data_IF_349171066743
#
_entry.id   IF_349171066743
#
_cell.length_a   1.000
_cell.length_b   1.000
_cell.length_c   1.000
_cell.angle_alpha   90.00
_cell.angle_beta   90.00
_cell.angle_gamma   90.00
#
_symmetry.space_group_name_H-M   'P 1'
#
loop_
_entity.id
_entity.type
_entity.pdbx_description
1 polymer ?
#
# COMPACT_ATOMS: atom_id res chain seq x y z
N UNK A 1 30.02 -7.80 -47.68
CA UNK A 1 30.22 -6.27 -47.30
C UNK A 1 29.66 -6.87 -45.75
N UNK A 2 29.46 -7.00 -44.46
CA UNK A 2 29.10 -7.02 -43.56
C UNK A 2 28.14 -5.60 -42.85
N UNK A 3 26.93 -5.58 -43.10
CA UNK A 3 26.52 -4.13 -42.34
C UNK A 3 25.82 -4.69 -40.91
N UNK A 4 27.30 -4.01 -40.59
CA UNK A 4 27.32 -4.27 -38.86
C UNK A 4 26.24 -2.99 -38.48
N UNK A 5 25.18 -3.25 -38.05
CA UNK A 5 23.68 -2.59 -37.18
C UNK A 5 24.81 -2.10 -35.87
N UNK A 6 25.12 -0.87 -36.21
CA UNK A 6 25.64 -0.38 -35.02
C UNK A 6 24.57 0.20 -34.13
N UNK A 7 24.10 -0.43 -32.88
CA UNK A 7 23.36 -0.11 -31.94
C UNK A 7 23.52 1.09 -31.34
N UNK A 8 22.91 2.03 -30.98
CA UNK A 8 23.59 3.34 -30.24
C UNK A 8 23.73 2.80 -28.95
N UNK A 9 25.19 2.98 -28.66
CA UNK A 9 25.07 2.87 -26.81
C UNK A 9 24.53 3.56 -26.24
N UNK A 10 24.05 3.03 -25.37
CA UNK A 10 23.52 4.05 -24.36
C UNK A 10 24.13 4.49 -23.36
N UNK A 11 24.65 6.09 -23.61
CA UNK A 11 25.61 6.63 -22.90
C UNK A 11 24.98 7.25 -21.69
N UNK A 12 25.45 5.89 -20.47
CA UNK A 12 24.76 6.56 -19.02
C UNK A 12 25.76 7.52 -18.48
N UNK A 13 25.16 8.65 -18.43
CA UNK A 13 25.65 9.97 -17.71
C UNK A 13 25.75 10.12 -16.57
N UNK A 14 26.84 10.01 -15.82
CA UNK A 14 27.49 9.38 -14.17
C UNK A 14 26.46 10.89 -13.15
N UNK A 15 26.36 10.24 -12.50
CA UNK A 15 25.10 11.15 -11.44
C UNK A 15 26.13 12.25 -10.99
N UNK A 16 25.95 13.70 -11.19
CA UNK A 16 26.64 14.72 -10.95
C UNK A 16 25.99 15.18 -9.28
N UNK A 17 25.02 14.58 -9.23
CA UNK A 17 24.57 14.82 -7.51
C UNK A 17 25.52 14.09 -6.40
N UNK A 18 26.34 13.68 -6.26
CA UNK A 18 26.56 11.87 -6.02
C UNK A 18 25.52 11.27 -5.00
N UNK A 19 24.64 11.13 -5.66
CA UNK A 19 23.32 10.27 -4.54
C UNK A 19 23.33 8.87 -5.00
N UNK A 20 24.18 9.06 -5.69
CA UNK A 20 24.21 6.80 -6.30
C UNK A 20 25.33 6.88 -7.55
N UNK A 21 25.65 5.34 -7.41
CA UNK A 21 26.60 5.30 -8.13
C UNK A 21 25.91 4.14 -8.76
N UNK A 22 26.37 4.07 -10.31
CA UNK A 22 25.78 3.23 -11.20
C UNK A 22 26.76 2.14 -11.25
N UNK A 23 26.31 0.89 -11.76
CA UNK A 23 26.72 -0.61 -11.73
C UNK A 23 26.81 -0.84 -13.43
N UNK A 24 27.89 -1.59 -13.94
CA UNK A 24 27.92 -1.42 -15.11
C UNK A 24 28.55 -3.02 -15.29
N UNK A 25 27.96 -3.83 -16.60
CA UNK A 25 27.29 -3.26 -17.43
C UNK A 25 25.75 -2.73 -17.90
N UNK A 26 25.28 -1.52 -17.84
CA UNK A 26 24.30 -1.43 -17.88
C UNK A 26 22.88 -2.71 -18.23
N UNK A 27 21.98 -3.20 -16.73
CA UNK A 27 21.03 -4.21 -17.50
C UNK A 27 20.02 -3.67 -18.84
N UNK A 28 19.70 -4.66 -19.46
CA UNK A 28 18.84 -4.80 -20.91
C UNK A 28 17.63 -4.40 -20.14
N UNK A 29 16.52 -3.67 -20.51
CA UNK A 29 15.49 -3.40 -20.40
C UNK A 29 14.38 -2.92 -20.80
N UNK A 30 15.19 -3.71 -22.44
CA UNK A 30 14.11 -3.24 -23.91
C UNK A 30 13.28 -4.72 -23.62
N UNK A 31 11.91 -4.36 -23.57
CA UNK A 31 10.39 -5.25 -23.63
C UNK A 31 10.55 -5.70 -24.83
N UNK A 32 9.63 -6.79 -25.04
CA UNK A 32 9.33 -7.59 -26.45
C UNK A 32 8.24 -6.46 -27.51
N UNK A 33 7.48 -5.16 -26.67
CA UNK A 33 6.51 -4.80 -26.87
C UNK A 33 7.55 -3.70 -27.28
N UNK A 34 8.45 -2.91 -26.80
CA UNK A 34 9.25 -1.95 -27.58
C UNK A 34 8.97 -0.61 -26.34
N UNK A 35 8.40 -0.94 -25.31
CA UNK A 35 7.68 0.18 -24.39
C UNK A 35 8.62 -0.74 -22.82
N UNK A 36 9.08 0.75 -22.75
CA UNK A 36 9.89 1.23 -21.45
C UNK A 36 9.64 0.45 -20.34
N UNK A 37 10.26 0.06 -19.40
CA UNK A 37 9.97 -0.54 -18.09
C UNK A 37 9.19 0.43 -17.30
N UNK A 38 8.57 -0.65 -15.66
CA UNK A 38 8.18 0.18 -15.18
C UNK A 38 8.76 0.21 -14.05
N UNK A 39 8.74 1.21 -13.33
CA UNK A 39 9.13 1.29 -11.95
C UNK A 39 8.88 1.50 -10.84
N UNK A 40 9.12 0.12 -10.25
CA UNK A 40 8.48 -0.20 -8.59
C UNK A 40 9.32 0.24 -7.41
N UNK A 41 8.67 1.18 -6.16
CA UNK A 41 9.10 1.62 -5.54
C UNK A 41 8.32 1.21 -4.40
N UNK A 42 9.55 0.85 -2.97
CA UNK A 42 8.89 0.10 -1.87
C UNK A 42 10.17 0.24 -0.99
N UNK A 43 9.76 1.50 -0.70
CA UNK A 43 10.80 1.74 0.20
C UNK A 43 9.63 1.59 1.91
N UNK A 44 11.03 0.88 2.90
CA UNK A 44 10.47 0.58 4.10
C UNK A 44 10.89 2.11 5.11
N UNK A 45 9.59 2.27 4.95
CA UNK A 45 9.36 3.28 6.52
C UNK A 45 8.17 3.25 7.06
N UNK A 46 7.79 4.65 7.10
CA UNK A 46 6.34 5.38 7.36
C UNK A 46 5.18 4.68 7.00
N UNK A 47 5.17 4.21 5.84
CA UNK A 47 3.91 3.71 5.29
C UNK A 47 4.25 2.31 4.96
N UNK A 48 4.83 1.25 5.83
CA UNK A 48 4.90 0.15 5.45
C UNK A 48 4.20 -1.26 6.93
N UNK A 49 2.86 -1.06 7.45
CA UNK A 49 1.90 -1.85 8.09
C UNK A 49 2.34 -3.20 7.69
N UNK A 50 2.39 -4.01 8.70
CA UNK A 50 2.65 -5.27 8.92
C UNK A 50 3.64 -6.07 7.84
N UNK A 51 5.15 -4.91 8.05
CA UNK A 51 6.03 -4.88 7.22
C UNK A 51 5.57 -5.31 5.39
N UNK A 52 4.65 -5.10 5.01
CA UNK A 52 4.53 -4.96 3.55
C UNK A 52 4.96 -5.11 2.65
N UNK A 53 5.34 -3.52 2.62
CA UNK A 53 6.29 -3.31 1.43
C UNK A 53 7.74 -3.88 1.57
N UNK A 54 8.56 -3.89 2.67
CA UNK A 54 9.53 -5.15 2.83
C UNK A 54 9.23 -6.21 2.79
N UNK A 55 8.09 -7.29 2.90
CA UNK A 55 7.95 -8.74 2.41
C UNK A 55 7.62 -8.72 0.84
N UNK A 56 7.37 -7.51 0.11
CA UNK A 56 7.01 -7.64 -1.18
C UNK A 56 8.21 -7.22 -1.94
N UNK A 57 9.31 -6.17 -1.85
CA UNK A 57 10.37 -6.12 -1.74
C UNK A 57 11.11 -7.27 -1.60
N UNK A 58 11.84 -8.46 -0.50
CA UNK A 58 12.29 -8.94 -0.62
C UNK A 58 11.69 -10.39 -1.15
N UNK A 59 10.31 -10.31 -1.12
CA UNK A 59 10.23 -11.16 -2.30
C UNK A 59 10.40 -11.49 -3.69
N UNK A 60 10.13 -10.22 -4.06
CA UNK A 60 10.39 -10.04 -5.70
C UNK A 60 12.20 -10.57 -5.73
N UNK A 61 13.00 -9.64 -4.66
CA UNK A 61 14.29 -10.24 -5.29
C UNK A 61 14.50 -11.39 -4.82
N UNK A 62 14.21 -12.26 -3.92
CA UNK A 62 14.36 -13.71 -3.52
C UNK A 62 13.68 -14.71 -4.59
N UNK A 63 12.86 -14.38 -5.77
CA UNK A 63 12.31 -15.33 -6.36
C UNK A 63 12.42 -14.95 -7.80
N UNK A 64 12.82 -13.62 -8.17
CA UNK A 64 13.06 -13.20 -9.39
C UNK A 64 14.42 -12.79 -9.99
N UNK A 65 14.87 -13.54 -11.02
CA UNK A 65 16.36 -12.84 -11.77
C UNK A 65 16.88 -11.51 -11.36
N UNK A 66 17.36 -10.92 -10.74
CA UNK A 66 17.54 -9.58 -10.18
C UNK A 66 19.14 -9.18 -10.30
N UNK A 67 19.25 -7.80 -11.23
CA UNK A 67 20.68 -7.47 -11.32
C UNK A 67 20.55 -5.73 -10.58
N UNK A 68 21.90 -5.42 -10.17
CA UNK A 68 22.33 -4.03 -9.33
C UNK A 68 22.17 -3.40 -10.31
N UNK A 69 21.62 -1.89 -10.67
CA UNK A 69 21.31 -0.73 -11.53
C UNK A 69 22.10 -0.08 -10.96
N UNK A 70 22.29 0.84 -9.57
CA UNK A 70 22.19 1.69 -9.00
C UNK A 70 21.78 1.42 -7.14
N UNK A 71 23.14 2.21 -6.64
CA UNK A 71 23.55 2.03 -5.20
C UNK A 71 23.16 3.54 -4.84
N UNK A 72 22.67 3.70 -4.07
CA UNK A 72 22.27 5.06 -3.22
C UNK A 72 23.47 5.51 -1.89
N UNK A 73 23.45 6.37 -1.85
CA UNK A 73 24.58 6.88 -1.07
C UNK A 73 23.97 7.20 0.51
N UNK A 74 23.58 5.91 1.10
CA UNK A 74 22.80 5.80 2.42
C UNK A 74 23.23 6.52 3.31
N UNK A 75 23.98 6.92 3.50
CA UNK A 75 25.34 7.62 4.95
C UNK A 75 24.84 9.12 4.86
N UNK A 76 24.50 9.76 3.83
CA UNK A 76 23.93 10.80 3.26
C UNK A 76 22.45 10.81 3.24
N UNK A 77 21.52 10.03 3.81
CA UNK A 77 20.16 9.28 3.26
C UNK A 77 19.42 9.16 4.69
N UNK A 78 20.34 8.73 5.76
CA UNK A 78 19.52 8.09 6.74
C UNK A 78 20.09 8.89 8.19
N UNK A 79 19.65 8.96 9.15
CA UNK A 79 19.96 8.91 10.26
C UNK A 79 19.63 7.90 11.39
N UNK A 80 21.43 7.54 11.31
CA UNK A 80 22.07 6.70 12.05
C UNK A 80 21.72 6.29 13.57
N UNK A 81 21.21 7.53 14.01
CA UNK A 81 20.60 7.57 15.60
C UNK A 81 19.31 7.58 15.92
N UNK A 82 18.55 7.66 14.52
CA UNK A 82 16.76 7.13 14.84
C UNK A 82 16.71 6.29 14.74
N UNK A 83 17.60 5.35 13.61
CA UNK A 83 17.33 3.92 12.73
C UNK A 83 18.87 3.57 12.82
N UNK A 84 19.30 2.76 14.41
CA UNK A 84 20.25 2.42 14.36
C UNK A 84 20.81 0.84 13.96
N UNK A 85 21.45 0.57 12.60
CA UNK A 85 21.54 -0.98 12.54
C UNK A 85 22.00 -2.06 13.07
N UNK A 86 21.70 -3.04 13.25
CA UNK A 86 21.95 -3.61 14.01
C UNK A 86 23.73 -4.44 14.29
N UNK A 87 24.31 -5.10 15.04
CA UNK A 87 25.71 -5.55 15.04
C UNK A 87 25.54 -6.36 16.14
N UNK A 88 26.40 -7.50 15.62
CA UNK A 88 25.99 -9.08 16.26
C UNK A 88 27.72 -8.91 17.24
N UNK A 89 27.49 -8.86 18.61
CA UNK A 89 28.74 -8.78 19.21
C UNK A 89 28.54 -10.44 19.74
N UNK A 90 30.10 -11.40 19.20
CA UNK A 90 30.34 -12.51 19.45
C UNK A 90 31.58 -12.21 20.91
N UNK A 91 31.14 -13.07 21.57
CA UNK A 91 32.19 -13.33 22.95
C UNK A 91 32.96 -11.58 22.75
N UNK A 92 33.91 -11.45 22.56
CA UNK A 92 35.07 -10.00 22.52
C UNK A 92 34.87 -9.57 20.97
N UNK A 93 34.14 -9.84 19.81
CA UNK A 93 34.23 -8.95 19.00
C UNK A 93 32.86 -8.62 18.18
N UNK A 94 32.84 -7.90 17.05
CA UNK A 94 31.81 -7.71 16.13
C UNK A 94 31.75 -8.72 14.96
N UNK A 95 30.91 -9.37 14.51
CA UNK A 95 30.84 -10.12 13.55
C UNK A 95 30.06 -10.08 12.44
N UNK A 96 28.89 -9.18 12.78
CA UNK A 96 27.98 -8.88 11.66
C UNK A 96 27.40 -7.57 11.78
N UNK A 97 27.45 -6.95 11.08
CA UNK A 97 26.87 -5.33 10.96
C UNK A 97 25.72 -5.58 9.64
N UNK A 98 24.29 -5.18 10.21
CA UNK A 98 22.92 -5.31 9.19
C UNK A 98 23.72 -3.76 8.43
N UNK A 99 23.97 -3.58 7.41
CA UNK A 99 24.02 -2.87 6.68
C UNK A 99 22.76 -2.39 5.81
N UNK A 100 22.60 -0.88 6.05
CA UNK A 100 21.35 -0.77 5.76
C UNK A 100 21.80 -0.52 3.85
N UNK A 101 20.44 -0.53 3.51
CA UNK A 101 20.37 -0.75 1.94
C UNK A 101 19.73 0.25 1.39
N UNK A 102 19.84 1.36 -0.08
CA UNK A 102 18.79 1.62 -0.30
C UNK A 102 18.51 1.67 -2.36
N UNK A 103 18.58 0.57 -3.12
CA UNK A 103 19.13 0.65 -4.36
C UNK A 103 18.44 0.25 -5.58
N UNK A 104 18.01 0.93 -6.80
CA UNK A 104 17.67 0.21 -8.10
C UNK A 104 18.28 -1.35 -8.32
N UNK A 105 16.99 -1.49 -8.37
CA UNK A 105 17.66 -3.13 -9.49
C UNK A 105 16.62 -3.43 -10.60
N UNK A 106 16.94 -3.68 -11.48
CA UNK A 106 16.25 -4.59 -12.42
C UNK A 106 15.97 -6.05 -12.60
N UNK A 107 14.62 -6.50 -12.79
CA UNK A 107 14.19 -7.78 -12.29
C UNK A 107 13.76 -8.02 -13.62
N UNK A 108 13.36 -9.53 -14.13
CA UNK A 108 12.22 -10.21 -14.93
C UNK A 108 11.48 -11.08 -13.98
N UNK A 109 10.46 -10.65 -14.95
CA UNK A 109 9.34 -11.52 -14.23
C UNK A 109 8.97 -13.13 -14.84
N UNK A 110 8.78 -13.92 -14.92
CA UNK A 110 8.00 -15.08 -15.00
C UNK A 110 8.13 -15.34 -16.56
N UNK A 111 8.15 -14.31 -17.32
CA UNK A 111 8.14 -14.74 -18.82
C UNK A 111 9.28 -13.83 -19.43
N UNK A 112 9.54 -13.20 -18.28
CA UNK A 112 11.28 -12.49 -18.89
C UNK A 112 10.60 -10.98 -19.11
N UNK A 113 9.84 -10.33 -18.94
CA UNK A 113 9.70 -9.15 -18.77
C UNK A 113 10.25 -8.09 -18.02
N UNK A 114 11.53 -7.09 -18.27
CA UNK A 114 11.97 -6.32 -17.74
C UNK A 114 11.25 -5.15 -16.75
N UNK A 115 11.80 -4.77 -15.68
CA UNK A 115 10.90 -4.11 -14.86
C UNK A 115 12.42 -3.53 -13.90
N UNK A 116 12.04 -2.36 -12.99
CA UNK A 116 12.73 -1.47 -11.98
C UNK A 116 11.94 -1.51 -10.61
N UNK A 117 12.63 -2.12 -9.74
CA UNK A 117 12.83 -2.32 -8.19
C UNK A 117 13.63 -0.93 -7.38
N UNK A 118 12.99 0.09 -7.32
CA UNK A 118 13.62 0.86 -6.08
C UNK A 118 13.45 0.29 -4.81
N UNK A 119 13.65 -0.03 -3.90
CA UNK A 119 13.96 -0.71 -2.88
C UNK A 119 15.01 -0.80 -1.65
N UNK A 120 14.57 -0.50 -0.56
CA UNK A 120 15.55 -0.37 0.90
C UNK A 120 14.83 0.80 1.49
N UNK A 121 15.27 1.04 2.37
CA UNK A 121 14.98 2.08 3.77
C UNK A 121 14.88 3.54 3.12
N UNK A 122 13.78 3.76 3.48
CA UNK A 122 12.64 5.47 2.96
C UNK A 122 13.88 6.21 4.12
N UNK A 123 14.33 7.18 3.41
CA UNK A 123 15.23 8.50 3.68
C UNK A 123 14.84 9.21 4.93
N UNK A 124 15.93 9.80 5.64
CA UNK A 124 15.42 10.34 6.63
C UNK A 124 15.61 11.76 6.30
N UNK A 125 16.57 12.11 5.28
CA UNK A 125 17.13 13.50 5.09
C UNK A 125 16.66 13.67 3.48
N UNK A 126 17.39 14.88 3.07
CA UNK A 126 17.39 15.06 1.57
C UNK A 126 16.88 14.61 0.91
N UNK A 127 15.43 14.64 1.01
CA UNK A 127 14.31 13.92 0.36
C UNK A 127 13.87 14.66 -1.34
N UNK A 128 14.33 15.89 -1.20
CA UNK A 128 14.00 16.84 -2.56
C UNK A 128 15.68 16.35 -3.68
N UNK A 129 16.67 15.83 -3.30
CA UNK A 129 18.11 15.61 -3.30
C UNK A 129 17.59 14.13 -4.25
N UNK A 130 17.43 13.16 -3.22
CA UNK A 130 17.21 12.03 -3.35
C UNK A 130 15.80 11.53 -4.44
N UNK A 131 14.99 12.39 -4.66
CA UNK A 131 13.79 12.67 -5.39
C UNK A 131 14.24 12.86 -6.80
N UNK A 132 14.88 13.79 -6.67
CA UNK A 132 15.30 14.25 -8.36
C UNK A 132 16.52 13.23 -8.55
N UNK A 133 17.69 12.58 -8.12
CA UNK A 133 18.27 11.87 -8.59
C UNK A 133 17.42 10.47 -9.29
N UNK A 134 16.06 10.03 -8.40
CA UNK A 134 15.15 8.64 -8.96
C UNK A 134 14.57 9.54 -10.13
N UNK A 135 14.55 10.55 -10.61
CA UNK A 135 13.55 10.94 -11.34
C UNK A 135 14.18 11.65 -12.94
N UNK A 136 15.91 11.63 -12.45
CA UNK A 136 16.76 12.01 -13.44
C UNK A 136 16.92 10.35 -13.64
N UNK A 137 17.21 9.47 -13.09
CA UNK A 137 17.45 8.00 -13.71
C UNK A 137 16.34 7.51 -14.18
N UNK A 138 15.37 7.66 -13.47
CA UNK A 138 14.06 6.82 -14.66
C UNK A 138 13.52 7.66 -15.34
N UNK A 139 13.95 8.76 -16.27
CA UNK A 139 14.00 9.53 -17.24
C UNK A 139 15.15 8.72 -18.69
N UNK A 140 16.02 8.71 -17.41
CA UNK A 140 17.48 8.20 -18.53
C UNK A 140 17.18 6.60 -18.82
N UNK A 141 16.52 5.51 -18.05
CA UNK A 141 16.31 4.72 -17.98
C UNK A 141 15.11 3.97 -18.71
N UNK A 142 14.14 5.25 -19.01
CA UNK A 142 13.35 5.19 -19.88
C UNK A 142 12.14 4.57 -19.12
N UNK A 143 11.63 4.91 -18.21
CA UNK A 143 10.95 4.44 -17.29
C UNK A 143 9.66 4.65 -17.82
N UNK A 144 8.17 4.08 -18.02
CA UNK A 144 6.79 4.81 -18.77
C UNK A 144 6.43 4.96 -17.62
N UNK A 145 6.63 3.93 -16.29
CA UNK A 145 5.37 4.22 -15.51
C UNK A 145 5.93 4.33 -14.04
N UNK A 146 5.62 4.76 -12.87
CA UNK A 146 5.88 4.56 -11.62
C UNK A 146 4.95 3.89 -10.77
N UNK A 147 5.05 2.99 -10.06
CA UNK A 147 4.36 2.28 -9.31
C UNK A 147 4.90 2.26 -7.79
N UNK A 148 3.75 3.06 -6.76
CA UNK A 148 4.40 3.08 -5.41
C UNK A 148 3.60 2.31 -4.42
N UNK A 149 4.43 1.54 -3.77
CA UNK A 149 3.59 0.45 -2.46
C UNK A 149 3.13 1.26 -1.25
N UNK A 150 2.19 0.84 -0.64
CA UNK A 150 2.24 1.47 0.80
C UNK A 150 1.00 0.81 1.67
N UNK A 151 1.53 0.17 2.82
CA UNK A 151 0.71 -0.02 3.54
C UNK A 151 0.41 0.36 5.03
N UNK A 152 -0.93 0.68 5.22
CA UNK A 152 -1.12 1.38 6.36
C UNK A 152 -2.37 0.61 6.90
N UNK A 153 -2.30 0.74 8.77
CA UNK A 153 -2.63 -0.02 9.42
C UNK A 153 -4.70 0.72 9.41
N UNK A 154 -5.25 -0.06 9.38
CA UNK A 154 -6.60 -0.03 9.37
C UNK A 154 -7.45 -0.71 10.27
N UNK A 155 -9.06 -0.34 10.56
CA UNK A 155 -10.13 -1.18 10.89
C UNK A 155 -10.83 -1.94 9.87
N UNK A 156 -9.86 -3.18 9.95
CA UNK A 156 -10.32 -4.45 8.96
C UNK A 156 -9.60 -5.42 9.45
N UNK A 157 -10.67 -6.65 9.47
CA UNK A 157 -10.05 -7.60 10.11
C UNK A 157 -9.43 -8.71 9.10
N UNK A 158 -8.54 -9.64 10.02
CA UNK A 158 -7.37 -10.57 8.64
C UNK A 158 -8.76 -11.59 8.37
N UNK A 159 -9.76 -11.99 8.48
CA UNK A 159 -10.87 -12.82 8.10
C UNK A 159 -11.62 -12.69 6.46
N UNK A 160 -11.42 -11.34 6.30
CA UNK A 160 -12.05 -10.92 4.85
C UNK A 160 -10.87 -10.63 4.14
N UNK A 161 -10.80 -10.46 2.94
CA UNK A 161 -9.74 -10.05 1.73
C UNK A 161 -9.34 -9.15 1.92
N UNK A 162 -7.85 -8.86 1.71
CA UNK A 162 -7.54 -7.37 2.24
C UNK A 162 -7.66 -6.15 0.91
N UNK A 163 -8.39 -5.23 1.40
CA UNK A 163 -8.20 -4.52 0.46
C UNK A 163 -7.37 -3.21 0.30
N UNK A 164 -7.26 -1.92 -0.56
CA UNK A 164 -6.78 -1.79 -1.11
C UNK A 164 -7.08 -0.20 -1.52
N UNK A 165 -6.57 1.23 -1.14
CA UNK A 165 -6.54 2.58 -2.19
C UNK A 165 -5.53 2.68 -2.75
N UNK A 166 -6.03 3.10 -4.14
CA UNK A 166 -5.31 2.87 -5.11
C UNK A 166 -5.33 5.07 -5.53
N UNK A 167 -4.36 5.68 -6.23
CA UNK A 167 -4.47 6.64 -6.45
C UNK A 167 -3.22 6.94 -7.85
N UNK A 168 -3.47 7.70 -8.57
CA UNK A 168 -2.78 8.41 -9.74
C UNK A 168 -2.90 9.92 -10.34
N UNK A 169 -1.96 10.39 -11.19
CA UNK A 169 -2.51 11.32 -11.99
C UNK A 169 -3.20 11.46 -12.85
N UNK A 170 -3.07 9.88 -13.60
CA UNK A 170 -4.19 9.76 -14.33
C UNK A 170 -5.43 8.50 -14.03
N UNK A 171 -6.87 9.21 -14.06
CA UNK A 171 -7.86 8.70 -13.97
C UNK A 171 -7.92 7.20 -14.15
N UNK A 172 -7.82 7.26 -15.93
CA UNK A 172 -7.99 5.81 -16.30
C UNK A 172 -7.43 4.67 -16.06
N UNK A 173 -6.16 5.11 -15.31
CA UNK A 173 -4.83 3.77 -14.67
C UNK A 173 -5.54 3.69 -13.09
N UNK A 174 -6.76 3.94 -12.84
CA UNK A 174 -7.62 3.04 -11.62
C UNK A 174 -9.14 3.36 -11.58
N UNK A 175 -9.41 3.20 -13.03
CA UNK A 175 -10.94 3.51 -12.96
C UNK A 175 -11.61 2.31 -12.51
N UNK A 176 -10.97 0.87 -12.09
CA UNK A 176 -11.36 -0.14 -11.47
C UNK A 176 -11.73 -0.15 -9.99
N UNK A 177 -10.86 0.66 -9.31
CA UNK A 177 -10.98 0.98 -8.05
C UNK A 177 -11.46 2.09 -7.48
N UNK A 178 -12.43 2.48 -6.66
CA UNK A 178 -13.09 3.09 -5.83
C UNK A 178 -12.34 4.14 -5.40
N UNK A 179 -12.66 5.44 -5.42
CA UNK A 179 -12.05 6.26 -5.31
C UNK A 179 -12.75 7.28 -3.61
N UNK A 180 -11.11 7.11 -3.18
CA UNK A 180 -11.43 8.19 -1.67
C UNK A 180 -12.28 9.08 -1.65
N UNK A 181 -13.32 8.75 -0.62
CA UNK A 181 -14.12 10.27 -0.67
C UNK A 181 -13.90 10.89 0.21
N UNK A 182 -13.89 12.24 -0.12
CA UNK A 182 -13.44 13.62 0.55
C UNK A 182 -11.79 13.67 0.67
N UNK A 183 -11.50 14.82 1.48
CA UNK A 183 -10.13 15.25 1.49
C UNK A 183 -9.72 14.97 3.15
N UNK A 184 -8.74 14.58 3.05
CA UNK A 184 -7.74 13.74 3.95
C UNK A 184 -6.29 14.70 4.06
N UNK A 185 -5.73 15.13 5.22
CA UNK A 185 -4.62 15.50 5.30
C UNK A 185 -3.57 14.47 6.61
N UNK A 186 -2.24 13.83 5.27
CA UNK A 186 -1.78 12.29 5.89
C UNK A 186 -0.26 13.47 5.96
N UNK A 187 0.31 12.95 6.88
CA UNK A 187 1.78 13.14 6.78
C UNK A 187 2.64 12.34 5.69
N UNK A 188 3.27 13.29 5.34
CA UNK A 188 3.85 12.93 4.40
C UNK A 188 5.24 11.56 4.52
N UNK A 189 5.31 11.13 3.41
CA UNK A 189 6.35 10.12 3.45
C UNK A 189 6.95 10.72 2.33
N UNK A 190 8.77 9.54 1.86
CA UNK A 190 9.27 9.81 0.79
C UNK A 190 8.34 9.51 -0.62
N UNK A 191 8.13 8.12 -0.03
CA UNK A 191 6.97 7.57 -1.63
C UNK A 191 6.32 8.29 -1.95
N UNK A 192 5.27 8.86 -1.16
CA UNK A 192 4.54 9.62 -1.54
C UNK A 192 4.73 11.38 -2.12
N UNK A 193 6.23 11.63 -1.58
CA UNK A 193 6.86 13.23 -2.38
C UNK A 193 7.06 12.46 -3.59
N UNK A 194 7.79 11.36 -3.59
CA UNK A 194 8.44 10.91 -4.80
C UNK A 194 7.37 10.68 -6.00
N UNK A 195 6.12 10.29 -5.86
CA UNK A 195 4.93 10.19 -6.55
C UNK A 195 4.50 11.74 -6.94
N UNK A 196 4.61 12.48 -6.06
CA UNK A 196 3.83 13.96 -6.38
C UNK A 196 4.74 15.00 -7.35
N UNK A 197 6.40 14.30 -7.15
CA UNK A 197 7.15 14.97 -7.95
C UNK A 197 7.22 14.18 -9.11
N UNK A 198 7.43 13.37 -9.56
CA UNK A 198 7.16 12.76 -11.18
C UNK A 198 5.84 13.02 -11.41
N UNK A 199 5.14 13.06 -11.13
CA UNK A 199 3.38 13.49 -11.53
C UNK A 199 3.84 15.21 -11.48
N UNK A 200 4.33 15.81 -11.13
CA UNK A 200 4.12 17.29 -11.37
C UNK A 200 5.14 17.19 -12.92
N UNK A 201 6.22 16.60 -13.18
CA UNK A 201 6.76 16.27 -14.26
C UNK A 201 6.78 15.63 -15.74
N UNK A 202 5.30 15.16 -16.01
CA UNK A 202 4.72 14.45 -16.34
C UNK A 202 4.69 12.95 -16.29
N UNK A 203 5.49 12.16 -15.74
CA UNK A 203 5.44 10.93 -15.45
C UNK A 203 4.12 10.20 -14.90
N UNK A 204 4.15 9.33 -15.80
CA UNK A 204 2.80 8.47 -15.55
C UNK A 204 2.74 7.61 -13.81
N UNK A 205 2.17 7.98 -12.72
CA UNK A 205 2.31 7.67 -11.48
C UNK A 205 1.06 7.13 -11.24
N UNK A 206 1.15 5.73 -10.85
CA UNK A 206 -0.06 5.18 -9.52
C UNK A 206 0.54 4.72 -8.36
N UNK A 207 -0.17 4.83 -7.33
CA UNK A 207 0.00 4.21 -5.65
C UNK A 207 -0.40 3.21 -5.21
N UNK A 208 -0.77 2.39 -4.68
CA UNK A 208 -1.03 1.37 -4.11
C UNK A 208 -0.90 0.86 -2.40
N UNK A 209 -1.91 1.28 -1.98
CA UNK A 209 -1.86 1.29 -0.79
C UNK A 209 -2.85 0.65 0.08
N UNK A 210 -2.09 -0.96 0.53
CA UNK A 210 -3.35 -1.38 1.45
C UNK A 210 -3.24 -1.49 2.42
N UNK A 211 -4.78 -2.02 3.07
CA UNK A 211 -5.18 -2.18 4.45
C UNK A 211 -4.92 -3.46 5.13
N UNK A 212 -3.97 -2.87 6.14
CA UNK A 212 -3.25 -4.14 7.00
C UNK A 212 -4.52 -3.94 8.39
N UNK A 213 -5.03 -4.86 8.71
CA UNK A 213 -5.43 -5.07 10.27
C UNK A 213 -4.83 -4.25 11.09
N UNK A 214 -5.22 -3.27 11.94
CA UNK A 214 -4.42 -2.69 12.79
C UNK A 214 -3.28 -3.44 14.10
N UNK A 215 -4.22 -4.12 14.38
CA UNK A 215 -3.60 -5.55 15.61
C UNK A 215 -2.22 -6.19 14.82
N UNK A 216 -2.31 -6.49 13.76
CA UNK A 216 -1.33 -6.90 12.85
C UNK A 216 -0.13 -5.64 12.27
N UNK A 217 0.29 -4.60 12.45
CA UNK A 217 0.67 -3.56 12.18
C UNK A 217 2.00 -3.67 12.72
N UNK A 218 2.54 -4.38 13.38
CA UNK A 218 4.34 -4.57 13.72
C UNK A 218 3.86 -5.58 13.66
N UNK A 219 3.43 -6.95 12.91
CA UNK A 219 3.69 -8.01 12.31
C UNK A 219 3.74 -8.19 11.43
N UNK A 220 5.24 -9.29 10.53
CA UNK A 220 4.85 -9.35 9.22
C UNK A 220 3.39 -10.10 9.04
N UNK A 221 2.65 -9.39 7.90
CA UNK A 221 1.37 -9.73 7.09
C UNK A 221 1.69 -10.23 5.73
N UNK A 222 2.20 -11.39 5.15
CA UNK A 222 2.30 -11.55 4.08
C UNK A 222 1.27 -11.37 2.64
N UNK A 223 -0.25 -11.40 3.51
CA UNK A 223 -1.76 -11.56 2.75
C UNK A 223 -1.58 -9.58 2.02
N UNK A 224 -1.35 -9.09 2.24
CA UNK A 224 -0.82 -7.36 2.36
C UNK A 224 -0.23 -7.46 1.20
N UNK A 225 1.33 -7.76 1.39
CA UNK A 225 2.18 -8.46 -0.06
C UNK A 225 1.53 -9.05 -1.08
N UNK A 226 1.01 -9.90 -1.15
CA UNK A 226 0.36 -10.43 -1.68
C UNK A 226 -0.64 -9.78 -2.67
N UNK A 227 -1.60 -9.09 -1.80
CA UNK A 227 -2.53 -8.48 -2.75
C UNK A 227 -2.06 -7.37 -3.24
N UNK A 228 -0.83 -6.60 -2.37
CA UNK A 228 -0.01 -5.45 -3.18
C UNK A 228 0.58 -6.16 -4.44
N UNK A 229 1.46 -7.09 -4.49
CA UNK A 229 1.73 -7.30 -5.46
C UNK A 229 0.97 -8.10 -7.01
N UNK A 230 -0.30 -8.67 -6.49
CA UNK A 230 -1.26 -8.77 -7.32
C UNK A 230 -2.07 -8.01 -8.44
N UNK A 231 -1.67 -6.65 -7.35
CA UNK A 231 -2.56 -5.26 -8.27
C UNK A 231 -0.94 -4.58 -9.14
N UNK A 232 0.38 -4.48 -8.62
CA UNK A 232 1.22 -4.55 -9.47
C UNK A 232 1.28 -5.12 -10.74
N UNK A 233 1.17 -6.61 -10.59
CA UNK A 233 1.10 -7.37 -11.75
C UNK A 233 0.05 -6.87 -12.96
N UNK A 234 -1.55 -6.52 -12.11
CA UNK A 234 -2.49 -6.30 -13.15
C UNK A 234 -1.83 -4.88 -13.63
N UNK A 235 -1.93 -3.90 -12.95
CA UNK A 235 -1.07 -2.63 -13.34
C UNK A 235 -0.32 -2.55 -14.48
N UNK A 236 0.94 -3.07 -13.96
CA UNK A 236 2.02 -3.47 -14.86
C UNK A 236 2.19 -4.25 -15.81
N UNK A 237 1.39 -5.51 -16.47
CA UNK A 237 1.07 -6.44 -17.09
C UNK A 237 2.41 -7.21 -16.73
N UNK A 238 2.36 -7.64 -15.77
CA UNK A 238 3.47 -8.66 -15.75
C UNK A 238 3.40 -9.74 -14.44
N UNK A 239 3.67 -11.06 -14.75
CA UNK A 239 3.38 -12.17 -14.40
C UNK A 239 4.72 -12.39 -12.86
N UNK A 240 4.02 -12.10 -11.82
CA UNK A 240 4.87 -12.11 -10.34
C UNK A 240 4.82 -13.53 -10.05
N UNK A 241 5.49 -14.07 -9.27
CA UNK A 241 5.28 -15.15 -8.65
C UNK A 241 4.96 -15.48 -7.49
N UNK A 242 3.48 -15.04 -7.23
CA UNK A 242 2.86 -15.12 -5.68
C UNK A 242 2.46 -16.60 -5.00
N UNK A 243 2.97 -17.18 -5.42
CA UNK A 243 2.52 -18.63 -4.26
C UNK A 243 3.12 -19.08 -2.93
N UNK A 244 4.54 -18.49 -3.57
CA UNK A 244 5.04 -18.44 -1.39
C UNK A 244 4.50 -17.68 -0.49
N UNK A 245 3.78 -16.01 -1.03
CA UNK A 245 3.40 -15.18 -0.59
C UNK A 245 1.97 -15.86 0.32
N UNK A 246 1.46 -16.21 -0.35
CA UNK A 246 0.21 -17.31 -0.45
C UNK A 246 0.33 -18.43 0.90
N UNK A 247 1.33 -19.25 0.51
CA UNK A 247 1.60 -20.28 1.62
C UNK A 247 2.21 -19.82 2.91
N UNK A 248 2.85 -18.59 2.78
CA UNK A 248 3.25 -17.86 4.11
C UNK A 248 2.26 -17.10 4.51
N UNK A 249 0.81 -16.34 3.59
CA UNK A 249 -0.06 -15.80 4.59
C UNK A 249 -0.97 -17.07 4.58
N UNK A 250 -1.12 -18.22 4.56
CA UNK A 250 -2.01 -19.21 4.87
C UNK A 250 -1.50 -19.57 6.52
N UNK A 251 0.01 -19.92 7.06
CA UNK A 251 0.37 -20.05 7.93
C UNK A 251 0.36 -18.89 8.86
N UNK A 252 0.09 -17.44 8.68
CA UNK A 252 -0.05 -16.54 9.69
C UNK A 252 -1.44 -16.49 9.81
N UNK A 253 -2.82 -16.93 8.60
CA UNK A 253 -3.74 -16.98 8.99
C UNK A 253 -3.95 -18.11 9.86
N UNK A 254 -3.46 -18.94 10.06
CA UNK A 254 -3.45 -19.99 10.94
C UNK A 254 -3.53 -19.94 12.27
N UNK A 255 -1.87 -19.24 12.62
CA UNK A 255 -1.63 -19.21 13.70
C UNK A 255 -2.17 -17.58 14.57
N UNK A 256 -2.66 -17.10 13.59
CA UNK A 256 -4.14 -15.33 13.97
C UNK A 256 -4.91 -16.45 15.13
N UNK A 257 -5.75 -17.36 13.85
CA UNK A 257 -7.01 -18.31 14.15
C UNK A 257 -6.47 -18.72 15.77
N UNK A 258 -5.60 -19.33 16.20
CA UNK A 258 -5.59 -19.73 16.98
C UNK A 258 -5.42 -19.14 18.26
N UNK A 259 -4.79 -17.73 18.13
CA UNK A 259 -4.97 -16.75 19.13
C UNK A 259 -6.27 -15.93 19.53
N UNK A 260 -7.26 -15.60 18.38
CA UNK A 260 -8.68 -15.15 18.71
C UNK A 260 -9.50 -16.41 19.09
N UNK A 261 -9.24 -17.90 18.89
CA UNK A 261 -9.81 -19.20 19.41
C UNK A 261 -9.67 -18.96 20.93
N UNK A 262 -8.30 -18.51 21.72
CA UNK A 262 -8.03 -18.50 22.59
C UNK A 262 -8.71 -17.20 23.88
N UNK A 263 -9.01 -16.56 23.09
CA UNK A 263 -9.44 -15.19 23.85
C UNK A 263 -10.30 -14.35 23.28
N UNK A 264 -12.07 -14.53 24.18
CA UNK A 264 -13.27 -14.25 23.71
C UNK A 264 -13.21 -12.75 23.51
N UNK A 265 -12.61 -12.11 24.24
CA UNK A 265 -12.18 -10.76 23.87
C UNK A 265 -11.63 -10.33 22.82
N UNK A 266 -10.55 -11.25 21.82
CA UNK A 266 -10.49 -10.66 20.60
C UNK A 266 -11.16 -11.56 19.58
N UNK A 267 -11.89 -12.25 20.18
CA UNK A 267 -13.16 -12.60 19.17
C UNK A 267 -14.18 -11.59 18.78
N UNK A 268 -14.46 -11.29 20.04
CA UNK A 268 -15.31 -10.26 20.18
C UNK A 268 -14.98 -8.92 19.23
N UNK A 269 -13.72 -8.97 19.29
CA UNK A 269 -12.94 -7.14 18.72
C UNK A 269 -13.20 -7.79 17.00
N UNK A 270 -12.49 -9.14 16.78
CA UNK A 270 -12.53 -9.47 15.26
C UNK A 270 -14.18 -9.58 14.47
N UNK A 271 -14.70 -10.16 15.21
CA UNK A 271 -16.30 -10.07 15.01
C UNK A 271 -17.32 -8.52 14.77
N UNK A 272 -16.37 -7.51 15.56
CA UNK A 272 -16.97 -6.12 15.58
C UNK A 272 -16.41 -5.64 14.08
N UNK A 273 -15.10 -6.22 13.86
CA UNK A 273 -14.71 -5.54 12.48
C UNK A 273 -15.24 -6.25 11.24
N UNK A 274 -15.26 -7.26 11.47
CA UNK A 274 -16.41 -8.09 10.14
C UNK A 274 -17.15 -7.58 9.81
N UNK A 275 -18.33 -7.18 11.03
CA UNK A 275 -19.32 -6.55 10.81
C UNK A 275 -19.70 -5.34 10.77
N UNK A 276 -18.46 -4.38 10.55
CA UNK A 276 -18.16 -2.99 10.09
C UNK A 276 -17.83 -3.44 8.68
N UNK A 277 -16.65 -4.33 8.20
CA UNK A 277 -16.32 -4.09 6.87
C UNK A 277 -17.47 -4.77 5.67
N UNK A 278 -18.12 -5.81 6.63
CA UNK A 278 -19.07 -6.16 5.39
C UNK A 278 -19.99 -5.27 5.50
N UNK A 279 -20.47 -4.57 6.35
CA UNK A 279 -21.66 -3.18 6.15
C UNK A 279 -20.67 -2.31 5.19
N UNK A 280 -19.73 -1.64 4.87
CA UNK A 280 -19.06 -0.85 3.78
C UNK A 280 -18.75 -1.60 3.07
N UNK A 281 -18.70 -2.40 2.49
CA UNK A 281 -18.56 -3.05 1.44
C UNK A 281 -19.90 -3.15 0.62
N UNK A 282 -21.25 -3.55 1.46
CA UNK A 282 -22.18 -3.49 1.20
C UNK A 282 -22.73 -2.12 0.73
N UNK A 283 -22.12 -1.23 1.46
CA UNK A 283 -22.78 0.71 0.95
C UNK A 283 -21.96 1.16 0.00
N UNK A 284 -20.65 0.65 -0.45
CA UNK A 284 -19.94 0.92 -1.38
C UNK A 284 -20.10 -0.59 -2.65
N UNK A 285 -20.85 -1.55 -2.95
CA UNK A 285 -21.69 -2.27 -4.26
C UNK A 285 -22.88 -1.37 -4.13
N UNK A 286 -23.96 -1.12 -3.22
CA UNK A 286 -25.05 -0.33 -3.65
C UNK A 286 -24.87 1.07 -3.88
N UNK A 287 -23.72 1.74 -4.08
CA UNK A 287 -23.49 2.88 -4.05
C UNK A 287 -22.92 2.99 -5.70
N UNK A 288 -22.24 1.97 -5.99
CA UNK A 288 -21.62 1.47 -7.66
C UNK A 288 -22.47 1.30 -8.45
N UNK A 289 -24.13 0.82 -7.72
CA UNK A 289 -25.11 0.08 -8.47
C UNK A 289 -26.07 1.98 -8.99
N UNK A 290 -26.11 2.92 -7.35
CA UNK A 290 -27.00 3.79 -7.72
C UNK A 290 -25.89 4.87 -9.30
N UNK A 291 -24.53 4.59 -8.86
CA UNK A 291 -23.81 5.67 -10.09
C UNK A 291 -24.38 4.85 -11.55
N UNK A 292 -24.15 3.98 -12.00
CA UNK A 292 -24.66 2.60 -13.18
C UNK A 292 -26.00 3.48 -13.62
N UNK A 293 -26.91 3.45 -12.95
CA UNK A 293 -28.45 4.00 -13.16
C UNK A 293 -28.38 5.35 -13.36
N UNK A 294 -28.26 5.66 -14.17
CA UNK A 294 -28.27 7.17 -15.22
C UNK A 294 -29.52 8.59 -14.27
N UNK A 295 -30.02 7.92 -13.56
CA UNK A 295 -30.89 8.55 -13.04
C UNK A 295 -30.73 8.99 -11.36
N UNK A 296 -30.01 9.88 -11.05
CA UNK A 296 -29.65 10.15 -9.77
C UNK A 296 -30.53 10.94 -9.24
N UNK A 297 -31.41 10.65 -8.03
CA UNK A 297 -32.59 11.75 -7.58
C UNK A 297 -32.01 12.63 -7.20
N UNK A 298 -33.30 13.75 -8.03
CA UNK A 298 -33.46 15.12 -7.80
C UNK A 298 -33.08 15.04 -6.38
N UNK A 299 -32.67 16.88 -6.31
CA UNK A 299 -32.13 17.11 -4.97
C UNK A 299 -33.64 16.95 -3.99
N UNK A 300 -34.34 17.12 -4.28
CA UNK A 300 -36.11 17.06 -3.70
C UNK A 300 -36.50 15.46 -3.35
N UNK A 301 -35.85 14.33 -4.14
CA UNK A 301 -36.61 13.40 -3.63
C UNK A 301 -35.56 13.11 -2.31
N UNK A 302 -34.15 13.17 -2.29
CA UNK A 302 -33.19 13.08 -1.26
C UNK A 302 -33.86 13.69 -0.35
N UNK A 303 -34.40 14.98 -0.25
CA UNK A 303 -34.48 15.72 0.75
C UNK A 303 -35.96 15.02 1.81
N UNK A 304 -37.11 15.04 0.44
CA UNK A 304 -38.27 13.54 0.74
C UNK A 304 -37.36 12.14 2.06
N UNK A 305 -36.61 12.07 0.98
CA UNK A 305 -36.24 10.58 1.89
C UNK A 305 -35.62 11.04 3.71
N UNK A 306 -34.80 11.87 3.10
CA UNK A 306 -34.49 12.38 4.45
C UNK A 306 -35.24 12.89 5.50
N UNK A 307 -36.40 13.70 5.23
CA UNK A 307 -37.49 13.85 6.02
C UNK A 307 -38.06 12.66 6.31
N UNK A 308 -38.59 11.92 5.73
CA UNK A 308 -39.11 10.54 6.18
C UNK A 308 -38.10 9.87 6.74
N UNK A 309 -36.79 9.65 7.11
CA UNK A 309 -35.75 9.24 7.46
C UNK A 309 -35.83 9.69 9.57
N UNK A 310 -36.13 11.27 9.10
CA UNK A 310 -36.50 11.90 10.53
C UNK A 310 -37.20 11.85 10.95
N UNK A 311 -38.38 11.66 10.90
CA UNK A 311 -39.88 11.46 10.57
C UNK A 311 -40.37 10.24 11.83
N UNK A 312 -39.52 8.90 11.16
CA UNK A 312 -39.19 7.03 11.60
C UNK A 312 -38.58 7.17 12.68
N UNK A 313 -37.37 8.63 13.04
CA UNK A 313 -36.78 8.12 14.26
C UNK A 313 -37.52 9.09 14.91
N UNK A 314 -38.23 10.33 15.00
CA UNK A 314 -38.65 10.66 15.64
C UNK A 314 -40.03 10.13 16.25
N UNK A 315 -40.98 9.26 15.72
CA UNK A 315 -41.93 8.30 15.61
C UNK A 315 -41.48 7.20 16.53
N UNK A 316 -40.04 6.40 16.42
CA UNK A 316 -39.72 5.71 17.75
C UNK A 316 -39.24 6.17 18.98
N UNK A 317 -38.64 7.51 18.81
CA UNK A 317 -38.76 8.26 19.94
C UNK A 317 -39.71 7.96 21.27
N UNK A 318 -40.49 8.83 20.17
CA UNK A 318 -42.00 8.79 21.11
C UNK A 318 -43.07 7.28 21.55
N UNK A 319 -42.24 6.18 20.70
CA UNK A 319 -42.21 4.97 21.39
C UNK A 319 -42.04 4.79 22.87
N UNK A 320 -40.81 4.80 22.81
CA UNK A 320 -39.53 4.72 23.60
C UNK A 320 -39.67 5.24 25.00
N UNK A 321 -40.79 6.78 24.79
CA UNK A 321 -41.57 7.61 26.14
C UNK A 321 -42.76 6.79 26.30
N UNK A 322 -43.13 6.52 25.43
CA UNK A 322 -44.44 6.12 26.17
C UNK A 322 -44.13 4.74 26.60
N UNK A 323 -43.51 3.66 27.08
CA UNK A 323 -42.96 3.14 27.58
C UNK A 323 -42.26 2.96 28.81
N UNK A 324 -41.79 4.78 29.11
CA UNK A 324 -41.06 4.90 30.10
C UNK A 324 -42.23 5.57 30.93
N UNK A 325 -43.54 6.28 30.66
CA UNK A 325 -44.16 6.77 31.83
C UNK A 325 -45.17 5.31 32.08
N UNK A 326 -45.54 4.57 31.86
CA UNK A 326 -45.97 3.43 32.02
C UNK A 326 -45.96 2.52 33.35
N UNK A 327 -44.66 2.77 33.83
CA UNK A 327 -44.16 2.59 35.14
C UNK A 327 -44.01 3.25 36.40
N UNK A 328 -44.46 4.16 36.22
CA UNK A 328 -44.26 4.90 37.69
C UNK A 328 -45.64 4.99 38.48
N UNK A 329 -46.58 4.35 38.59
CA UNK A 329 -47.84 4.13 39.61
C UNK A 329 -48.69 3.47 40.17
N UNK A 330 -47.21 2.50 40.72
CA UNK A 330 -48.10 1.37 41.69
C UNK A 330 -46.65 0.99 42.52
N UNK A 331 -46.36 2.19 43.50
CA UNK A 331 -46.13 2.24 44.53
C UNK A 331 -46.42 3.40 45.71
N UNK A 332 -47.24 3.22 45.94
CA UNK A 332 -48.07 4.79 46.57
C UNK A 332 -48.53 3.79 47.77
N UNK A 333 -48.73 4.68 48.91
CA UNK A 333 -48.84 4.19 50.45
C UNK A 333 -49.39 2.93 51.13
N UNK A 334 -48.87 3.02 52.32
CA UNK A 334 -48.75 2.04 53.39
C UNK A 334 -48.27 2.51 54.74
N UNK A 335 -48.76 3.33 55.36
CA UNK A 335 -49.36 4.01 56.93
C UNK A 335 -48.18 2.74 57.69
N UNK A 336 -47.91 3.82 58.45
CA UNK A 336 -47.62 4.02 60.21
C UNK A 336 -48.02 2.76 61.14
N UNK A 337 -46.94 2.57 61.74
CA UNK A 337 -47.27 2.82 63.63
C UNK A 337 -45.54 2.48 63.99
#
# INVERSE_FOLDING_TARGET
MDEGTDKPEQHYQPDQSGMYELEFPAPQLSSADGRGPVLIHALEGFSDAGHTVRLAAQHLKNTLDTELVASFAIDELLDYRSRRPLMTFKTDHFTNYDDPELNLYALRDDIGTPFLLLAGMEPDLRWERFITAVRLLATQLGVRRTIGLGAIPMAVPHTRPATLTAHSNDKELIAEHTPWIGEVQVPASVSNLLEFRMAQHGHEVVGYTVHVPHYLAQTAYPPAAEALLAEVARAASLQLPLTALSEAGAEVYNKINEQVEASSEVAQVVTALEQQYDAFVAAQENRSLLERDDELPSGDELGAEFERFLAQQADDKHKDDKYRDGYGDAFGDGDNS
#
